data_IF_176829347538
#
_entry.id   IF_176829347538
#
_cell.length_a   1.000
_cell.length_b   1.000
_cell.length_c   1.000
_cell.angle_alpha   90.00
_cell.angle_beta   90.00
_cell.angle_gamma   90.00
#
_symmetry.space_group_name_H-M   'P 1'
#
loop_
_entity.id
_entity.type
_entity.pdbx_description
1 polymer ?
#
# COMPACT_ATOMS: atom_id res chain seq x y z
N UNK A 1 -1.57 31.13 -3.30
CA UNK A 1 -1.92 30.09 -3.07
C UNK A 1 -1.87 29.05 -3.80
N UNK A 2 -1.38 27.99 -2.95
CA UNK A 2 -2.02 26.66 -3.64
C UNK A 2 -2.42 26.15 -2.67
N UNK A 3 -3.56 25.59 -3.27
CA UNK A 3 -3.79 24.81 -2.07
C UNK A 3 -4.03 24.17 -2.72
N UNK A 4 -3.94 22.66 -2.03
CA UNK A 4 -4.30 21.32 -2.53
C UNK A 4 -5.45 21.26 -1.91
N UNK A 5 -6.19 20.83 -3.29
CA UNK A 5 -7.46 20.23 -3.66
C UNK A 5 -7.39 19.02 -2.91
N UNK A 6 -8.23 18.35 -1.53
CA UNK A 6 -8.07 17.65 -1.08
C UNK A 6 -9.73 16.85 -1.50
N UNK A 7 -8.89 15.78 -2.15
CA UNK A 7 -10.75 14.56 -3.13
C UNK A 7 -10.89 13.53 -2.15
N UNK A 8 -12.26 13.39 -2.33
CA UNK A 8 -12.77 12.17 -1.36
C UNK A 8 -12.82 10.78 -2.45
N UNK A 9 -12.34 10.22 -2.09
CA UNK A 9 -12.85 8.99 -2.59
C UNK A 9 -12.83 7.73 -2.17
N UNK A 10 -14.42 7.11 -2.72
CA UNK A 10 -14.93 5.65 -2.04
C UNK A 10 -14.10 4.32 -2.72
N UNK A 11 -13.56 3.73 -2.02
CA UNK A 11 -13.14 2.66 -3.01
C UNK A 11 -13.89 1.22 -1.48
N UNK A 12 -13.71 0.24 -2.01
CA UNK A 12 -14.20 -0.57 -1.24
C UNK A 12 -12.69 -1.87 -1.65
N UNK A 13 -12.61 -2.05 0.12
CA UNK A 13 -11.59 -3.20 0.63
C UNK A 13 -12.04 -4.28 1.28
N UNK A 14 -11.64 -5.63 1.00
CA UNK A 14 -12.20 -6.69 1.15
C UNK A 14 -13.56 -6.75 1.62
N UNK A 15 -14.16 -6.13 0.63
CA UNK A 15 -15.89 -6.41 0.89
C UNK A 15 -16.74 -5.24 1.80
N UNK A 16 -15.21 -4.16 2.26
CA UNK A 16 -16.06 -2.91 2.91
C UNK A 16 -15.82 -1.47 2.01
N UNK A 17 -16.71 -0.74 2.61
CA UNK A 17 -16.62 0.64 1.30
C UNK A 17 -16.09 1.61 2.41
N UNK A 18 -15.16 2.54 2.24
CA UNK A 18 -14.42 3.41 2.72
C UNK A 18 -14.04 4.52 1.98
N UNK A 19 -14.49 5.55 2.59
CA UNK A 19 -14.32 6.63 2.19
C UNK A 19 -13.20 7.85 2.52
N UNK A 20 -11.82 8.18 1.58
CA UNK A 20 -11.01 8.25 1.66
C UNK A 20 -10.53 9.75 1.44
N UNK A 21 -9.95 10.29 1.96
CA UNK A 21 -9.78 12.00 1.73
C UNK A 21 -8.39 12.05 1.72
N UNK A 22 -8.16 12.56 0.67
CA UNK A 22 -6.15 12.89 0.60
C UNK A 22 -6.40 13.80 -0.59
N UNK A 23 -4.69 14.13 -1.04
CA UNK A 23 -4.21 14.81 -2.03
C UNK A 23 -4.24 14.50 -3.55
N UNK A 24 -3.60 13.02 -3.24
CA UNK A 24 -3.61 12.18 -4.38
C UNK A 24 -4.71 11.90 -5.39
N UNK A 25 -4.68 12.11 -6.83
CA UNK A 25 -5.76 11.81 -7.60
C UNK A 25 -6.07 10.46 -6.91
N UNK A 26 -7.87 10.75 -7.45
CA UNK A 26 -8.64 9.67 -7.82
C UNK A 26 -8.40 8.26 -8.26
N UNK A 27 -7.51 8.09 -9.35
CA UNK A 27 -6.97 7.04 -9.93
C UNK A 27 -5.76 6.70 -9.00
N UNK A 28 -5.26 7.24 -7.78
CA UNK A 28 -4.13 6.88 -7.37
C UNK A 28 -4.38 5.93 -6.23
N UNK A 29 -5.58 6.38 -5.33
CA UNK A 29 -6.31 6.01 -4.15
C UNK A 29 -6.86 4.66 -4.89
N UNK A 30 -7.36 4.71 -5.80
CA UNK A 30 -8.00 3.51 -6.07
C UNK A 30 -6.83 2.39 -6.22
N UNK A 31 -6.18 2.86 -7.07
CA UNK A 31 -4.57 1.86 -7.51
C UNK A 31 -4.55 1.26 -5.62
N UNK A 32 -4.20 1.64 -5.04
CA UNK A 32 -3.86 1.88 -3.78
C UNK A 32 -4.58 0.73 -3.35
N UNK A 33 -6.36 1.22 -3.01
CA UNK A 33 -6.74 0.27 -2.68
C UNK A 33 -7.44 -0.67 -3.10
N UNK A 34 -7.10 -0.84 -4.23
CA UNK A 34 -6.85 -2.40 -4.99
C UNK A 34 -5.81 -3.41 -4.51
N UNK A 35 -4.51 -2.85 -4.51
CA UNK A 35 -3.53 -3.39 -3.46
C UNK A 35 -3.49 -3.78 -2.82
N UNK A 36 -4.47 -3.13 -1.46
CA UNK A 36 -4.41 -3.56 -0.31
C UNK A 36 -5.51 -4.84 -0.23
N UNK A 37 -6.89 -4.25 -1.41
CA UNK A 37 -7.28 -5.45 -1.10
C UNK A 37 -6.92 -6.56 -1.95
N UNK A 38 -6.19 -7.00 -2.66
CA UNK A 38 -5.70 -8.01 -3.74
C UNK A 38 -4.77 -8.54 -1.71
N UNK A 39 -3.70 -7.44 -1.58
CA UNK A 39 -3.18 -8.64 -0.22
C UNK A 39 -3.85 -9.19 0.76
N UNK A 40 -5.15 -8.10 1.37
CA UNK A 40 -5.52 -9.12 2.44
C UNK A 40 -6.44 -10.50 1.65
N UNK A 41 -7.03 -10.13 0.54
CA UNK A 41 -7.59 -11.88 -0.03
C UNK A 41 -6.40 -12.68 -0.23
N UNK A 42 -5.16 -12.53 -0.61
CA UNK A 42 -4.15 -13.14 -0.60
C UNK A 42 -3.61 -13.93 1.20
N UNK A 43 -3.67 -12.81 2.03
CA UNK A 43 -3.36 -13.73 2.69
C UNK A 43 -4.32 -14.07 4.22
N UNK A 44 -5.63 -13.60 3.01
CA UNK A 44 -6.89 -14.98 3.87
C UNK A 44 -7.10 -16.06 3.60
N UNK A 45 -6.56 -16.35 2.47
CA UNK A 45 -6.52 -17.36 1.67
C UNK A 45 -5.17 -18.44 2.35
N UNK A 46 -4.26 -17.69 2.82
CA UNK A 46 -2.98 -18.79 3.66
C UNK A 46 -3.41 -18.62 5.29
N UNK A 47 -4.53 -17.97 5.62
CA UNK A 47 -4.77 -17.92 6.98
C UNK A 47 -6.50 -18.01 7.14
N UNK A 48 -7.27 -18.75 6.74
CA UNK A 48 -8.49 -18.83 6.20
C UNK A 48 -9.50 -18.76 7.94
N UNK A 49 -8.81 -18.96 8.88
CA UNK A 49 -9.51 -18.19 10.24
C UNK A 49 -9.46 -17.14 11.21
N UNK A 50 -8.05 -16.48 10.34
CA UNK A 50 -8.20 -14.74 10.68
C UNK A 50 -9.20 -14.40 11.10
N UNK A 51 -10.10 -13.81 11.54
CA UNK A 51 -10.55 -12.21 11.82
C UNK A 51 -10.11 -11.57 11.24
N UNK A 52 -11.51 -10.38 10.58
CA UNK A 52 -10.86 -9.30 10.22
C UNK A 52 -9.79 -8.28 10.41
N UNK A 53 -10.04 -7.91 11.71
CA UNK A 53 -8.83 -7.34 12.94
C UNK A 53 -7.95 -7.59 12.33
N UNK A 54 -7.61 -9.09 13.19
CA UNK A 54 -5.59 -9.90 12.23
C UNK A 54 -5.44 -9.26 11.50
N UNK A 55 -6.17 -9.77 10.34
CA UNK A 55 -6.21 -9.70 8.93
C UNK A 55 -5.82 -8.56 8.45
N UNK A 56 -5.85 -7.70 8.47
CA UNK A 56 -5.88 -6.46 8.97
C UNK A 56 -4.58 -6.16 8.86
N UNK A 57 -4.28 -6.07 10.80
CA UNK A 57 -2.95 -5.90 11.25
C UNK A 57 -2.01 -6.82 10.06
N UNK A 58 -2.07 -7.86 9.86
CA UNK A 58 -0.97 -9.21 8.65
C UNK A 58 -0.75 -8.33 8.12
N UNK A 59 -1.76 -7.44 7.20
CA UNK A 59 -1.95 -6.76 5.77
C UNK A 59 -0.85 -5.77 5.77
N UNK A 60 -1.07 -5.13 7.20
CA UNK A 60 -0.17 -4.01 7.19
C UNK A 60 0.92 -4.52 7.44
N UNK A 61 1.56 -4.66 8.33
CA UNK A 61 2.64 -5.73 8.58
C UNK A 61 3.62 -6.25 7.43
N UNK A 62 2.77 -7.19 6.26
CA UNK A 62 3.23 -7.59 5.13
C UNK A 62 3.07 -6.67 3.76
N UNK A 63 2.68 -5.18 3.99
CA UNK A 63 3.18 -4.11 3.13
C UNK A 63 4.08 -3.59 3.29
N UNK A 64 4.17 -3.45 4.69
CA UNK A 64 5.31 -2.38 5.42
C UNK A 64 6.90 -3.29 5.24
N UNK A 65 6.51 -4.68 5.08
CA UNK A 65 7.64 -5.38 5.06
C UNK A 65 8.39 -5.20 3.57
N UNK A 66 7.64 -5.25 2.56
CA UNK A 66 7.58 -5.14 1.28
C UNK A 66 8.09 -4.30 1.37
N UNK A 67 8.10 -2.58 1.54
CA UNK A 67 8.07 -1.45 1.13
C UNK A 67 9.92 -1.49 1.86
N UNK A 68 10.02 -1.99 3.04
CA UNK A 68 11.25 -1.78 3.78
C UNK A 68 12.33 -2.89 3.02
N UNK A 69 11.95 -4.02 2.30
CA UNK A 69 12.40 -4.55 1.48
C UNK A 69 12.84 -3.49 0.09
N UNK A 70 12.13 -3.39 -0.51
CA UNK A 70 12.43 -2.18 -1.53
C UNK A 70 13.08 -0.93 -1.50
N UNK A 71 12.97 -0.77 -0.38
CA UNK A 71 13.47 0.32 -0.04
C UNK A 71 15.31 0.06 0.07
N UNK A 72 15.55 -0.80 1.03
CA UNK A 72 16.51 -1.28 0.60
C UNK A 72 17.22 -1.83 -0.40
N UNK A 73 16.33 -2.71 -1.66
CA UNK A 73 17.03 -2.63 -2.71
C UNK A 73 17.02 -1.19 -3.89
N UNK A 74 16.50 -0.44 -3.49
CA UNK A 74 16.53 0.99 -4.21
C UNK A 74 17.44 1.78 -3.66
N UNK A 75 18.68 1.33 -2.46
CA UNK A 75 19.73 2.29 -1.55
C UNK A 75 20.29 1.22 -2.31
N UNK A 76 20.42 0.20 -2.34
CA UNK A 76 22.25 -0.89 -2.72
C UNK A 76 22.02 -0.29 -3.97
N UNK A 77 20.92 -0.14 -4.91
CA UNK A 77 21.06 0.08 -6.44
C UNK A 77 22.03 1.45 -6.92
N UNK A 78 21.05 2.47 -5.60
CA UNK A 78 22.16 3.80 -6.06
C UNK A 78 23.63 4.01 -5.40
N UNK A 79 23.54 3.03 -4.61
CA UNK A 79 25.03 3.10 -3.98
C UNK A 79 26.20 2.32 -4.92
N UNK A 80 25.37 1.06 -6.10
CA UNK A 80 26.15 0.78 -6.76
C UNK A 80 26.03 1.60 -8.10
N UNK A 81 25.41 2.47 -8.79
CA UNK A 81 25.51 3.44 -9.55
C UNK A 81 26.46 4.29 -9.17
N UNK A 82 26.48 4.51 -7.93
CA UNK A 82 27.76 5.96 -7.49
C UNK A 82 28.89 5.02 -7.42
N UNK A 83 29.18 4.32 -7.15
CA UNK A 83 30.44 3.27 -6.90
C UNK A 83 30.91 3.34 -8.61
N UNK A 84 30.08 2.72 -9.25
CA UNK A 84 30.57 2.79 -10.69
C UNK A 84 30.86 3.76 -11.11
N UNK A 85 30.08 5.16 -10.73
CA UNK A 85 30.63 6.32 -11.64
C UNK A 85 32.10 6.90 -10.99
N UNK A 86 31.76 6.81 -9.91
CA UNK A 86 33.63 7.34 -9.80
C UNK A 86 34.69 6.52 -9.76
#
# INVERSE_FOLDING_TARGET
MSEQKKTRTTVDIYGQQYSIVGSESTSFIRLVASIVDDKMRDISEKNPTLDISKLAVLTAVNVVHDYIKLKDELESLQEKIKSEKG
#
